data_IF_973190279699
#
_entry.id   IF_973190279699
#
_cell.length_a   1.000
_cell.length_b   1.000
_cell.length_c   1.000
_cell.angle_alpha   90.00
_cell.angle_beta   90.00
_cell.angle_gamma   90.00
#
_symmetry.space_group_name_H-M   'P 1'
#
loop_
_entity.id
_entity.type
_entity.pdbx_description
1 polymer ?
#
# COMPACT_ATOMS: atom_id res chain seq x y z
N UNK A 1 6.89 -26.42 -20.96
CA UNK A 1 7.48 -26.23 -19.29
C UNK A 1 7.37 -24.74 -19.04
N UNK A 2 8.18 -24.13 -19.87
CA UNK A 2 8.02 -22.49 -18.93
C UNK A 2 6.47 -21.76 -18.38
N UNK A 3 5.83 -22.23 -19.53
CA UNK A 3 4.46 -21.47 -18.65
C UNK A 3 3.37 -22.27 -17.79
N UNK A 4 3.94 -23.48 -17.78
CA UNK A 4 3.56 -24.29 -16.61
C UNK A 4 4.10 -24.26 -15.38
N UNK A 5 4.69 -24.05 -14.91
CA UNK A 5 5.90 -23.49 -14.17
C UNK A 5 5.53 -22.20 -13.45
N UNK A 6 5.54 -21.33 -14.60
CA UNK A 6 5.24 -20.10 -13.96
C UNK A 6 3.69 -20.21 -13.42
N UNK A 7 2.37 -20.48 -14.50
CA UNK A 7 0.95 -20.52 -13.31
C UNK A 7 1.55 -21.64 -12.36
N UNK A 8 2.01 -22.40 -11.87
CA UNK A 8 2.19 -23.09 -10.40
C UNK A 8 2.93 -22.22 -9.59
N UNK A 9 3.75 -21.45 -9.99
CA UNK A 9 4.27 -20.29 -9.33
C UNK A 9 3.45 -18.72 -8.26
N UNK A 10 1.93 -18.62 -9.51
CA UNK A 10 1.22 -18.07 -9.13
C UNK A 10 0.07 -18.47 -8.45
N UNK A 11 -0.35 -20.03 -8.37
CA UNK A 11 -1.50 -20.59 -8.26
C UNK A 11 -1.46 -20.49 -6.81
N UNK A 12 0.25 -20.93 -5.92
CA UNK A 12 0.45 -20.76 -4.64
C UNK A 12 -0.13 -19.58 -3.77
N UNK A 13 -0.26 -18.61 -4.23
CA UNK A 13 -0.08 -17.56 -3.23
C UNK A 13 -2.23 -16.94 -3.53
N UNK A 14 -2.54 -17.32 -4.65
CA UNK A 14 -3.46 -17.16 -5.48
C UNK A 14 -4.52 -17.72 -4.55
N UNK A 15 -4.00 -18.97 -4.37
CA UNK A 15 -4.84 -20.39 -4.04
C UNK A 15 -4.98 -20.00 -2.31
N UNK A 16 -3.93 -19.45 -1.49
CA UNK A 16 -4.01 -19.07 -0.36
C UNK A 16 -4.61 -17.98 0.18
N UNK A 17 -5.04 -16.79 -0.63
CA UNK A 17 -5.69 -15.83 -0.51
C UNK A 17 -7.21 -15.98 -0.70
N UNK A 18 -7.63 -17.21 -1.75
CA UNK A 18 -8.39 -17.64 -1.82
C UNK A 18 -9.05 -18.25 -0.81
N UNK A 19 -8.26 -19.49 -0.37
CA UNK A 19 -9.02 -20.05 0.74
C UNK A 19 -8.98 -18.91 2.35
N UNK A 20 -8.41 -18.07 2.30
CA UNK A 20 -8.52 -17.19 3.84
C UNK A 20 -9.81 -16.69 3.32
N UNK A 21 -9.83 -15.84 2.29
CA UNK A 21 -11.22 -15.41 1.74
C UNK A 21 -12.51 -16.25 2.42
N UNK A 22 -12.54 -17.55 1.75
CA UNK A 22 -13.29 -18.22 2.24
C UNK A 22 -13.65 -18.85 3.63
N UNK A 23 -12.45 -18.66 4.29
CA UNK A 23 -12.49 -19.01 5.86
C UNK A 23 -13.05 -17.93 6.26
N UNK A 24 -12.67 -16.65 5.99
CA UNK A 24 -13.30 -15.63 6.44
C UNK A 24 -14.94 -15.27 6.38
N UNK A 25 -15.46 -16.33 5.31
CA UNK A 25 -16.61 -15.95 5.62
C UNK A 25 -17.91 -17.04 6.36
N UNK A 26 -17.25 -18.05 7.06
CA UNK A 26 -17.36 -19.52 7.80
C UNK A 26 -17.47 -18.56 9.55
N UNK A 27 -16.91 -17.54 9.61
CA UNK A 27 -16.87 -16.77 11.04
C UNK A 27 -17.54 -15.75 11.72
N UNK A 28 -17.15 -15.41 12.54
CA UNK A 28 -18.50 -14.42 12.88
C UNK A 28 -18.24 -12.98 12.33
N UNK A 29 -18.53 -11.99 12.93
CA UNK A 29 -18.35 -10.43 11.44
C UNK A 29 -17.29 -10.13 12.66
N UNK A 30 -17.02 -10.27 13.98
CA UNK A 30 -15.63 -9.46 14.62
C UNK A 30 -14.36 -10.38 14.40
N UNK A 31 -14.56 -11.53 13.79
CA UNK A 31 -13.41 -12.67 13.74
C UNK A 31 -12.96 -12.35 11.62
N UNK A 32 -13.89 -11.61 11.10
CA UNK A 32 -13.93 -11.54 9.69
C UNK A 32 -12.45 -10.30 9.54
N UNK A 33 -13.20 -9.73 10.24
CA UNK A 33 -12.59 -8.20 9.85
C UNK A 33 -10.61 -8.72 10.28
N UNK A 34 -10.48 -9.51 10.79
CA UNK A 34 -8.84 -9.66 10.83
C UNK A 34 -8.65 -10.73 9.80
N UNK A 35 -9.41 -11.46 9.43
CA UNK A 35 -9.44 -11.54 7.55
C UNK A 35 -9.35 -10.77 6.53
N UNK A 36 -10.36 -9.80 6.93
CA UNK A 36 -10.11 -8.57 5.77
C UNK A 36 -8.93 -7.78 6.00
N UNK A 37 -8.35 -7.31 7.13
CA UNK A 37 -6.80 -6.71 7.90
C UNK A 37 -5.52 -7.52 7.33
N UNK A 38 -6.29 -9.32 6.91
CA UNK A 38 -5.11 -10.06 6.74
C UNK A 38 -4.14 -10.02 5.48
N UNK A 39 -5.93 -10.01 5.04
CA UNK A 39 -6.13 -9.84 3.12
C UNK A 39 -4.89 -8.52 2.90
N UNK A 40 -5.35 -7.57 3.14
CA UNK A 40 -4.60 -5.98 3.12
C UNK A 40 -3.69 -6.25 3.62
N UNK A 41 -2.67 -6.44 4.34
CA UNK A 41 -1.74 -6.94 4.92
C UNK A 41 -0.75 -8.12 3.42
N UNK A 42 -1.36 -8.66 3.35
CA UNK A 42 -0.91 -9.76 1.84
C UNK A 42 -0.80 -8.69 0.91
N UNK A 43 -1.36 -7.84 0.28
CA UNK A 43 -1.19 -6.97 -0.36
C UNK A 43 -0.03 -5.86 -0.28
N UNK A 44 -0.08 -5.08 1.03
CA UNK A 44 1.48 -4.86 1.71
C UNK A 44 2.61 -5.71 1.06
N UNK A 45 2.45 -6.56 2.03
CA UNK A 45 3.68 -7.45 1.67
C UNK A 45 3.78 -8.03 0.07
N UNK A 46 2.81 -8.25 -0.42
CA UNK A 46 3.00 -8.93 -1.67
C UNK A 46 3.60 -7.22 -3.42
N UNK A 47 3.32 -6.35 -2.41
CA UNK A 47 3.98 -5.01 -3.33
C UNK A 47 5.34 -4.37 -2.66
N UNK A 48 5.41 -5.02 -1.44
CA UNK A 48 6.58 -4.80 -0.25
C UNK A 48 8.10 -5.59 -1.48
N UNK A 49 7.31 -6.54 -1.50
CA UNK A 49 8.45 -7.73 -2.24
C UNK A 49 8.96 -7.12 -3.90
N UNK A 50 7.88 -6.56 -4.22
CA UNK A 50 7.67 -6.05 -5.98
C UNK A 50 9.36 -5.47 -6.13
N UNK A 51 9.85 -4.45 -5.02
CA UNK A 51 10.84 -3.77 -4.54
C UNK A 51 12.19 -4.55 -3.70
N UNK A 52 11.46 -5.00 -2.70
CA UNK A 52 12.80 -5.76 -1.68
C UNK A 52 13.08 -7.30 -2.44
N UNK A 53 12.40 -8.12 -2.90
CA UNK A 53 12.51 -9.17 -3.36
C UNK A 53 13.45 -9.40 -4.58
N UNK A 54 13.09 -8.46 -5.62
CA UNK A 54 13.93 -7.99 -6.54
C UNK A 54 14.93 -7.16 -6.90
N UNK A 55 15.41 -6.04 -5.95
CA UNK A 55 16.42 -5.85 -5.75
C UNK A 55 17.78 -6.15 -4.84
N UNK A 56 16.96 -6.38 -3.62
CA UNK A 56 17.95 -6.99 -2.52
C UNK A 56 18.08 -5.95 -1.49
N UNK A 57 16.77 -4.62 -2.02
CA UNK A 57 17.77 -3.27 -1.32
C UNK A 57 16.53 -3.53 -0.05
N UNK A 58 16.76 -3.06 1.14
CA UNK A 58 15.96 -3.14 2.36
C UNK A 58 15.03 -1.44 1.92
N UNK A 59 13.40 -1.25 2.30
CA UNK A 59 12.81 -0.40 1.66
C UNK A 59 11.70 -0.21 2.86
N UNK A 60 11.84 1.00 3.63
CA UNK A 60 10.70 1.27 4.52
C UNK A 60 9.69 2.53 3.97
N UNK A 61 10.06 3.22 2.64
CA UNK A 61 9.22 4.17 2.17
C UNK A 61 7.81 3.54 1.50
N UNK A 62 7.96 2.29 1.37
CA UNK A 62 6.76 1.55 0.52
C UNK A 62 5.54 1.31 2.09
N UNK A 63 6.26 1.65 3.12
CA UNK A 63 5.05 1.90 4.12
C UNK A 63 4.70 3.23 4.31
N UNK A 64 5.49 4.28 4.20
CA UNK A 64 5.27 5.75 3.52
C UNK A 64 4.07 5.71 2.85
N UNK A 65 4.02 4.90 1.71
CA UNK A 65 3.35 5.44 0.61
C UNK A 65 2.19 4.80 0.80
N UNK A 66 2.12 3.63 1.53
CA UNK A 66 0.81 2.65 2.18
C UNK A 66 0.01 3.68 2.93
N UNK A 67 0.73 4.67 3.60
CA UNK A 67 0.28 5.31 4.87
C UNK A 67 -0.32 6.69 4.35
N UNK A 68 0.15 7.05 3.03
CA UNK A 68 -0.47 8.25 2.19
C UNK A 68 -1.32 7.96 1.45
N UNK A 69 -1.27 6.55 1.08
CA UNK A 69 -2.59 5.86 0.56
C UNK A 69 -3.90 5.72 1.46
N UNK A 70 -3.89 5.34 2.62
CA UNK A 70 -4.74 4.61 3.60
C UNK A 70 -5.24 6.55 4.00
N UNK A 71 -4.77 7.00 4.71
CA UNK A 71 -4.80 8.56 4.62
C UNK A 71 -5.58 8.96 3.40
N UNK A 72 -5.18 9.26 2.18
CA UNK A 72 -5.98 9.72 1.22
C UNK A 72 -7.61 8.72 1.09
N UNK A 73 -7.55 7.51 1.10
CA UNK A 73 -8.87 7.44 0.67
C UNK A 73 -9.40 7.67 2.47
N UNK A 74 -8.86 7.62 3.22
CA UNK A 74 -9.52 7.92 4.72
C UNK A 74 -10.40 9.18 4.80
N UNK A 75 -9.40 10.23 4.48
CA UNK A 75 -10.10 11.46 4.51
C UNK A 75 -10.81 11.74 3.78
N UNK A 76 -10.57 10.81 1.90
CA UNK A 76 -11.83 11.40 1.35
C UNK A 76 -13.67 10.32 1.60
N UNK A 77 -13.30 9.42 2.61
CA UNK A 77 -14.37 8.50 2.70
C UNK A 77 -14.93 9.27 4.09
N UNK A 78 -14.62 9.87 5.14
CA UNK A 78 -15.55 10.25 6.19
C UNK A 78 -16.49 10.95 5.72
N UNK A 79 -17.58 10.90 6.60
CA UNK A 79 -18.44 12.11 5.91
C UNK A 79 -18.26 13.95 6.24
N UNK A 80 -18.75 14.76 5.78
CA UNK A 80 -17.93 15.99 5.24
C UNK A 80 -19.07 16.30 6.99
N UNK A 81 -19.93 16.09 7.32
CA UNK A 81 -20.67 16.30 8.71
C UNK A 81 -19.50 16.25 9.94
N UNK A 82 -18.54 15.41 9.92
CA UNK A 82 -18.15 14.70 10.81
C UNK A 82 -16.11 15.28 10.80
N UNK A 83 -16.42 15.42 9.90
CA UNK A 83 -14.67 16.01 9.93
C UNK A 83 -14.57 16.92 10.49
N UNK A 84 -15.16 18.21 10.96
CA UNK A 84 -15.01 19.20 11.74
C UNK A 84 -14.59 19.31 13.28
N UNK A 85 -15.45 17.95 13.32
CA UNK A 85 -15.08 17.93 15.24
C UNK A 85 -13.87 16.72 15.37
N UNK A 86 -13.51 16.16 14.32
CA UNK A 86 -11.99 15.12 13.96
C UNK A 86 -10.57 16.06 13.44
N UNK A 87 -11.05 16.69 12.45
CA UNK A 87 -10.00 17.41 11.44
C UNK A 87 -10.82 19.06 11.77
N UNK A 88 -10.59 19.64 12.82
CA UNK A 88 -11.26 21.52 12.86
C UNK A 88 -10.07 22.00 11.82
N UNK A 89 -8.82 21.96 11.69
CA UNK A 89 -7.90 22.87 11.10
C UNK A 89 -7.74 22.35 9.80
N UNK A 90 -8.06 21.22 8.73
CA UNK A 90 -8.50 20.66 7.57
C UNK A 90 -8.31 21.89 6.32
N UNK A 91 -7.65 21.22 5.53
CA UNK A 91 -7.76 22.34 4.22
C UNK A 91 -9.15 22.03 3.96
N UNK A 92 -9.63 23.19 3.32
CA UNK A 92 -11.33 23.38 2.95
C UNK A 92 -11.23 22.95 1.92
N UNK A 93 -10.46 22.35 0.75
CA UNK A 93 -11.01 21.59 0.02
C UNK A 93 -11.53 19.96 0.39
N UNK A 94 -10.61 19.79 1.34
CA UNK A 94 -11.03 18.32 2.10
C UNK A 94 -12.26 18.32 2.86
N UNK A 95 -12.11 19.39 3.09
CA UNK A 95 -13.63 19.59 4.61
C UNK A 95 -14.57 19.03 4.13
N UNK A 96 -14.96 19.68 2.79
CA UNK A 96 -16.37 19.56 1.81
C UNK A 96 -16.26 18.66 1.50
N UNK A 97 -16.24 17.72 0.46
CA UNK A 97 -16.18 16.39 -0.04
C UNK A 97 -15.99 15.06 0.74
N UNK A 98 -17.02 14.44 0.24
CA UNK A 98 -16.58 12.96 0.58
C UNK A 98 -16.76 11.90 -0.73
N UNK A 99 -16.51 11.19 -0.67
CA UNK A 99 -16.63 10.59 -2.35
C UNK A 99 -16.99 8.81 -1.55
N UNK A 100 -16.94 8.39 -3.22
CA UNK A 100 -17.38 6.77 -2.71
C UNK A 100 -16.01 5.95 -2.71
N UNK A 101 -16.53 4.71 -1.95
CA UNK A 101 -15.16 3.61 -2.10
C UNK A 101 -13.89 3.51 -3.24
N UNK A 102 -14.66 3.68 -4.60
CA UNK A 102 -14.05 3.21 -5.62
C UNK A 102 -13.20 4.33 -5.72
N UNK A 103 -14.41 5.31 -5.92
CA UNK A 103 -13.25 6.85 -6.24
C UNK A 103 -11.85 7.57 -4.86
N UNK A 104 -12.33 6.69 -3.92
CA UNK A 104 -10.99 7.42 -2.87
C UNK A 104 -10.24 6.24 -2.71
N UNK A 105 -10.37 5.08 -3.33
CA UNK A 105 -9.06 3.81 -3.70
C UNK A 105 -8.26 4.24 -5.09
N UNK A 106 -9.23 4.52 -5.94
CA UNK A 106 -8.70 5.42 -7.25
C UNK A 106 -7.60 6.52 -6.94
N UNK A 107 -8.19 7.41 -6.61
CA UNK A 107 -7.21 8.90 -6.06
C UNK A 107 -6.16 8.35 -4.85
N UNK A 108 -6.61 7.69 -3.91
CA UNK A 108 -5.36 7.03 -2.68
C UNK A 108 -4.41 6.46 -3.58
N UNK A 109 -4.33 5.20 -4.64
CA UNK A 109 -3.00 5.03 -5.64
C UNK A 109 -2.69 5.91 -6.42
N UNK A 110 -3.82 7.04 -7.26
CA UNK A 110 -2.90 8.04 -7.95
C UNK A 110 -1.82 8.88 -7.22
N UNK A 111 -2.32 9.20 -5.75
CA UNK A 111 -1.31 10.02 -4.72
C UNK A 111 -0.10 9.42 -4.14
N UNK A 112 -0.75 8.59 -3.82
CA UNK A 112 0.49 7.00 -3.22
C UNK A 112 1.69 7.28 -4.19
N UNK A 113 0.92 7.04 -5.51
CA UNK A 113 1.71 6.76 -6.76
C UNK A 113 2.53 7.99 -7.46
N UNK A 114 2.26 9.27 -7.03
CA UNK A 114 2.61 10.42 -7.64
C UNK A 114 3.63 10.52 -6.63
N UNK A 115 3.32 10.27 -5.12
CA UNK A 115 4.20 9.86 -3.87
C UNK A 115 5.45 9.74 -4.04
N UNK A 116 5.50 8.20 -4.51
CA UNK A 116 6.35 7.07 -4.61
C UNK A 116 7.35 7.16 -5.88
N UNK A 117 6.54 8.11 -7.28
CA UNK A 117 7.43 8.66 -8.13
C UNK A 117 8.38 9.61 -7.99
N UNK A 118 8.03 11.08 -7.13
CA UNK A 118 8.56 11.77 -6.82
C UNK A 118 9.55 11.62 -5.73
N UNK A 119 9.55 10.35 -4.76
CA UNK A 119 10.24 10.20 -3.59
C UNK A 119 11.43 9.28 -4.15
N UNK A 120 11.32 8.36 -5.35
CA UNK A 120 12.12 7.63 -5.66
C UNK A 120 12.48 8.27 -6.71
N UNK A 121 12.93 9.41 -7.35
CA UNK A 121 13.90 9.73 -8.49
C UNK A 121 15.04 10.02 -7.37
N UNK A 122 14.94 10.77 -6.05
CA UNK A 122 16.61 10.97 -5.42
C UNK A 122 16.85 9.73 -4.71
N UNK A 123 16.12 8.76 -4.38
CA UNK A 123 16.36 7.78 -4.06
C UNK A 123 17.09 6.31 -4.60
N UNK A 124 16.79 6.26 -5.73
CA UNK A 124 17.93 5.92 -7.21
C UNK A 124 19.31 6.21 -7.24
N UNK A 125 19.22 7.45 -6.65
CA UNK A 125 20.75 7.74 -6.54
C UNK A 125 21.99 6.96 -5.32
N UNK A 126 21.03 6.65 -4.66
CA UNK A 126 21.34 5.53 -3.03
C UNK A 126 21.23 4.01 -3.37
N UNK A 127 22.74 3.60 -2.92
CA UNK A 127 22.27 1.81 -2.85
C UNK A 127 22.72 1.46 -1.74
N UNK A 128 22.57 -0.28 -1.12
CA UNK A 128 23.01 -0.71 0.14
C UNK A 128 22.15 0.08 1.58
N UNK A 129 23.22 0.35 2.26
CA UNK A 129 22.55 0.84 3.50
C UNK A 129 22.55 2.57 3.63
N UNK A 130 22.61 2.98 2.25
CA UNK A 130 22.28 4.50 2.46
C UNK A 130 20.51 4.49 2.23
N UNK A 131 20.71 3.79 0.96
CA UNK A 131 18.80 3.75 0.16
C UNK A 131 18.04 3.41 1.70
N UNK A 132 18.42 2.27 2.66
CA UNK A 132 17.73 2.09 3.45
C UNK A 132 17.37 3.00 4.59
N UNK A 133 18.72 3.61 4.66
CA UNK A 133 18.07 4.78 5.77
C UNK A 133 17.61 6.06 5.03
N UNK A 134 18.01 6.21 4.22
CA UNK A 134 17.08 7.50 3.24
C UNK A 134 15.54 7.21 3.28
N UNK A 135 15.08 5.57 3.39
CA UNK A 135 13.86 5.56 3.10
C UNK A 135 12.84 5.77 4.24
N UNK A 136 13.89 5.45 5.50
CA UNK A 136 13.40 5.21 7.10
C UNK A 136 12.90 6.80 7.02
N UNK A 137 14.19 7.53 6.57
CA UNK A 137 13.80 9.27 6.60
C UNK A 137 12.57 9.87 5.77
N UNK A 138 11.94 9.32 5.02
CA UNK A 138 11.03 9.17 4.26
C UNK A 138 9.75 9.14 5.02
N UNK A 139 10.07 7.72 5.68
CA UNK A 139 8.73 7.13 6.86
C UNK A 139 8.45 7.67 8.08
N UNK A 140 9.32 8.35 8.15
CA UNK A 140 9.80 9.36 9.79
C UNK A 140 9.16 11.07 9.08
N UNK A 141 9.35 11.21 8.62
CA UNK A 141 8.92 12.58 7.49
C UNK A 141 6.61 12.16 7.24
N UNK A 142 6.93 11.13 6.94
CA UNK A 142 5.67 11.19 6.59
C UNK A 142 4.65 10.62 7.86
N UNK A 143 5.41 10.24 8.54
CA UNK A 143 4.76 10.14 10.31
C UNK A 143 4.36 11.62 10.60
N UNK A 144 5.23 12.09 10.82
CA UNK A 144 5.82 13.88 11.09
C UNK A 144 4.49 14.55 10.60
N UNK A 145 4.78 14.70 9.23
CA UNK A 145 3.31 15.14 8.31
C UNK A 145 2.41 14.50 8.54
N UNK A 146 1.67 13.35 8.88
CA UNK A 146 0.23 12.68 8.97
C UNK A 146 0.22 13.28 10.79
N UNK A 147 0.61 13.15 11.41
CA UNK A 147 0.44 13.21 12.99
C UNK A 147 0.39 14.31 13.04
N UNK A 148 1.22 15.25 12.74
CA UNK A 148 1.79 16.77 13.47
C UNK A 148 1.16 18.10 12.93
N UNK A 149 0.70 17.68 11.39
CA UNK A 149 0.04 18.82 10.16
C UNK A 149 -0.94 18.78 10.59
N UNK A 150 -1.87 19.09 11.44
CA UNK A 150 -3.57 18.99 11.69
C UNK A 150 -4.20 20.00 10.32
N UNK A 151 -3.60 20.66 9.23
CA UNK A 151 -4.07 21.00 8.17
C UNK A 151 -4.24 19.81 6.80
N UNK A 152 -3.50 18.70 7.38
CA UNK A 152 -3.54 17.50 6.51
C UNK A 152 -3.98 16.46 7.26
N UNK A 153 -3.96 16.39 8.41
CA UNK A 153 -4.17 14.83 9.44
C UNK A 153 -5.37 15.64 10.63
N UNK A 154 -5.62 14.46 11.23
CA UNK A 154 -6.39 14.51 12.55
C UNK A 154 -5.49 15.15 13.74
N UNK A 155 -3.74 15.35 13.53
CA UNK A 155 -3.24 15.71 14.52
C UNK A 155 -2.60 14.33 15.52
N UNK A 156 -2.92 14.97 17.04
CA UNK A 156 -2.50 14.10 18.07
C UNK A 156 -4.16 12.99 17.98
N UNK A 157 -5.86 13.58 17.33
CA UNK A 157 -6.65 12.72 17.45
C UNK A 157 -6.73 11.68 17.01
N UNK A 158 -7.34 10.18 17.33
CA UNK A 158 -7.39 9.65 16.51
C UNK A 158 -8.30 9.67 14.93
N UNK A 159 -8.03 9.05 14.24
CA UNK A 159 -7.88 8.99 12.99
C UNK A 159 -9.61 8.19 12.85
N UNK A 160 -10.86 8.50 13.62
CA UNK A 160 -12.13 8.05 13.29
C UNK A 160 -13.14 8.46 12.28
N UNK A 161 -14.36 7.69 12.23
CA UNK A 161 -15.48 7.92 11.17
C UNK A 161 -15.08 7.92 10.09
N UNK A 162 -14.20 6.71 9.56
CA UNK A 162 -13.87 6.10 8.50
C UNK A 162 -14.37 5.18 8.38
N UNK A 163 -15.96 5.27 7.52
CA UNK A 163 -16.66 4.08 7.27
C UNK A 163 -16.26 2.92 6.75
N UNK A 164 -16.84 1.61 7.08
CA UNK A 164 -15.98 0.31 6.94
C UNK A 164 -16.81 -0.23 5.89
N UNK A 165 -16.21 0.66 4.30
CA UNK A 165 -16.92 0.08 3.29
C UNK A 165 -16.07 -1.06 2.07
N UNK A 166 -15.33 -1.52 2.85
CA UNK A 166 -14.58 -2.23 2.64
C UNK A 166 -14.65 -4.08 3.20
N UNK A 167 -15.40 -4.67 2.25
CA UNK A 167 -15.23 -6.26 2.65
C UNK A 167 -14.74 -7.38 2.58
N UNK A 168 -14.44 -8.61 2.86
CA UNK A 168 -13.57 -9.35 2.81
C UNK A 168 -14.07 -10.07 1.21
N UNK A 169 -14.60 -10.02 0.22
CA UNK A 169 -14.65 -10.06 -1.24
C UNK A 169 -13.84 -8.80 -1.79
N UNK A 170 -14.24 -7.55 -1.32
CA UNK A 170 -13.19 -6.46 -1.91
C UNK A 170 -11.42 -6.67 -1.54
N UNK A 171 -11.26 -7.03 -0.34
CA UNK A 171 -10.20 -7.60 0.26
C UNK A 171 -9.60 -8.51 -0.90
N UNK A 172 -10.41 -9.30 -0.70
CA UNK A 172 -9.69 -10.62 -1.63
C UNK A 172 -9.13 -10.16 -2.91
N UNK A 173 -10.12 -9.21 -3.57
CA UNK A 173 -10.03 -9.10 -5.30
C UNK A 173 -8.68 -8.37 -5.30
N UNK A 174 -8.79 -7.11 -4.48
CA UNK A 174 -7.45 -6.41 -4.05
C UNK A 174 -6.10 -7.03 -4.10
N UNK A 175 -5.99 -8.12 -3.35
CA UNK A 175 -5.09 -8.86 -3.21
C UNK A 175 -4.57 -9.58 -4.29
N UNK A 176 -5.28 -10.02 -4.52
CA UNK A 176 -4.91 -11.14 -6.00
C UNK A 176 -4.52 -10.58 -7.04
N UNK A 177 -5.55 -9.49 -7.43
CA UNK A 177 -4.45 -8.34 -8.16
C UNK A 177 -3.60 -7.84 -8.40
N UNK A 178 -3.28 -7.27 -6.95
CA UNK A 178 -2.04 -6.97 -6.36
C UNK A 178 -0.48 -7.96 -6.26
N UNK A 179 -1.19 -9.40 -6.26
CA UNK A 179 -0.15 -10.46 -6.62
C UNK A 179 -0.10 -10.71 -8.11
N UNK A 180 -1.00 -10.49 -8.78
CA UNK A 180 -0.73 -10.80 -10.46
C UNK A 180 0.06 -9.59 -11.13
N UNK A 181 -0.22 -8.37 -10.42
CA UNK A 181 0.63 -7.43 -10.99
C UNK A 181 2.26 -7.31 -10.78
N UNK A 182 2.13 -8.17 -9.11
CA UNK A 182 3.82 -8.24 -8.81
C UNK A 182 4.40 -9.49 -9.60
N UNK A 183 3.45 -10.33 -9.71
CA UNK A 183 4.49 -11.87 -10.39
C UNK A 183 4.81 -11.07 -11.99
N UNK A 184 3.68 -10.40 -12.47
CA UNK A 184 3.97 -10.11 -14.12
C UNK A 184 5.49 -8.66 -14.11
N UNK A 185 5.27 -8.32 -12.75
CA UNK A 185 6.67 -6.97 -13.17
C UNK A 185 7.94 -7.90 -12.53
N UNK A 186 7.89 -9.14 -12.00
CA UNK A 186 9.15 -9.67 -11.50
C UNK A 186 9.22 -10.50 -12.73
N UNK A 187 8.33 -11.00 -13.81
CA UNK A 187 8.63 -11.37 -14.93
C UNK A 187 8.72 -10.65 -16.20
N UNK A 188 8.54 -9.09 -16.08
CA UNK A 188 9.23 -8.13 -16.86
C UNK A 188 10.59 -7.72 -17.10
N UNK A 189 10.75 -7.15 -18.21
CA UNK A 189 11.84 -6.82 -18.08
C UNK A 189 12.83 -5.96 -17.14
N UNK A 190 12.16 -5.21 -16.60
CA UNK A 190 12.53 -4.26 -15.45
C UNK A 190 12.64 -5.04 -14.06
N UNK A 191 11.93 -6.30 -13.69
CA UNK A 191 12.35 -6.64 -12.68
C UNK A 191 13.08 -7.76 -12.83
N UNK A 192 13.99 -7.98 -14.13
CA UNK A 192 15.01 -8.78 -14.36
C UNK A 192 15.99 -8.02 -14.29
N UNK A 193 15.75 -7.05 -14.64
CA UNK A 193 17.30 -5.66 -14.75
C UNK A 193 17.62 -5.80 -13.28
N UNK A 194 16.34 -5.22 -12.48
CA UNK A 194 16.78 -4.96 -10.89
C UNK A 194 17.34 -6.40 -10.36
N UNK A 195 17.05 -7.75 -10.58
CA UNK A 195 17.76 -8.68 -10.41
C UNK A 195 18.84 -9.17 -10.58
N UNK A 196 19.32 -8.36 -12.07
CA UNK A 196 20.74 -8.86 -12.16
C UNK A 196 21.77 -7.88 -11.58
N UNK A 197 20.98 -6.42 -11.83
CA UNK A 197 21.94 -5.56 -10.56
C UNK A 197 21.89 -5.64 -9.25
N UNK A 198 21.27 -6.16 -9.09
CA UNK A 198 21.41 -7.18 -7.54
C UNK A 198 22.37 -8.81 -7.45
N UNK A 199 22.77 -9.06 -8.56
CA UNK A 199 23.85 -9.80 -8.44
C UNK A 199 25.10 -9.79 -8.55
N UNK A 200 25.26 -8.69 -9.75
CA UNK A 200 26.43 -8.26 -10.05
C UNK A 200 26.36 -6.49 -9.93
N UNK A 201 27.16 -6.09 -8.70
CA UNK A 201 27.31 -4.39 -8.01
C UNK A 201 28.24 -3.95 -8.98
N UNK A 202 28.76 -4.53 -9.74
CA UNK A 202 29.88 -3.63 -10.56
C UNK A 202 29.17 -3.45 -12.01
N UNK A 203 28.28 -4.10 -12.11
CA UNK A 203 27.55 -4.01 -13.36
C UNK A 203 26.23 -3.30 -13.43
N UNK A 204 26.38 -2.37 -11.94
CA UNK A 204 25.08 -1.56 -11.37
C UNK A 204 25.23 0.24 -11.32
#
# INVERSE_FOLDING_TARGET
MRRVVALQELAGPALLVIVAALLGTAVSFSTQTYFTDALVKVAIVAALYVFIGNSGVLSFGHISFVAVGAWTAGVLSVPAAEKPAIMPNLAGFLRDRSTGNLSSLALAALVGGICALVVALPLMRLSGLAAGIATFGVLEITHNMLRYEERIGPGLNTFSSVPETTGLRQAALGALVVIVIAFAYGRSRFGRLLRATREDPAAA
#
